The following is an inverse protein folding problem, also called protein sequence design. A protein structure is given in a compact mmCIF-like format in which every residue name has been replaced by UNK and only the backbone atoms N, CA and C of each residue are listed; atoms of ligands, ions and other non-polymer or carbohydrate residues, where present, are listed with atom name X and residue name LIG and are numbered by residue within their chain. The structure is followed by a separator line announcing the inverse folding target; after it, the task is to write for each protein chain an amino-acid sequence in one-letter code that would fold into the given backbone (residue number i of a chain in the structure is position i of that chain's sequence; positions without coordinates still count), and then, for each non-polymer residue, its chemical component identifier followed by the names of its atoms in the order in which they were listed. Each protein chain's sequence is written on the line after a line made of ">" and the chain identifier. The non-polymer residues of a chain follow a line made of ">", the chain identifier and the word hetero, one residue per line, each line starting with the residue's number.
data_IF_272912920360
#
_entry.id   IF_272912920360
#
_cell.length_a   1.000
_cell.length_b   1.000
_cell.length_c   1.000
_cell.angle_alpha   90.00
_cell.angle_beta   90.00
_cell.angle_gamma   90.00
#
_symmetry.space_group_name_H-M   'P 1'
#
loop_
_entity.id
_entity.type
_entity.pdbx_description
1 polymer ?
#
# COMPACT_ATOMS: atom_id res chain seq x y z
N UNK A 1 13.92 18.70 64.13
CA UNK A 1 12.84 18.48 63.69
C UNK A 1 13.31 20.19 62.55
N UNK A 2 13.58 19.60 60.47
CA UNK A 2 13.11 18.73 60.13
C UNK A 2 14.10 18.85 59.07
N UNK A 3 14.67 17.66 58.57
CA UNK A 3 14.32 16.70 57.38
C UNK A 3 14.53 17.24 56.27
N UNK A 4 16.00 16.45 55.78
CA UNK A 4 16.22 17.20 54.44
C UNK A 4 15.56 16.01 53.54
N UNK A 5 15.36 16.45 52.00
CA UNK A 5 14.73 15.49 50.96
C UNK A 5 15.44 16.10 49.94
N UNK A 6 16.82 16.19 49.66
CA UNK A 6 17.46 15.80 48.45
C UNK A 6 16.92 15.00 47.64
N UNK A 7 16.52 14.51 46.87
CA UNK A 7 16.79 13.67 45.70
C UNK A 7 17.65 13.77 44.56
N UNK A 8 18.38 12.83 44.42
CA UNK A 8 19.93 12.76 43.24
C UNK A 8 19.29 12.58 42.01
N UNK A 9 19.13 13.08 41.46
CA UNK A 9 19.25 13.34 39.46
C UNK A 9 20.22 11.61 39.47
N UNK A 10 19.22 10.81 38.54
CA UNK A 10 20.07 9.25 37.96
C UNK A 10 20.30 9.92 37.31
N UNK A 11 21.48 8.90 36.42
CA UNK A 11 22.21 9.57 35.08
C UNK A 11 21.19 8.50 33.55
N UNK A 12 20.20 8.66 33.00
CA UNK A 12 19.72 8.51 31.64
C UNK A 12 20.64 8.02 30.60
N UNK A 13 21.65 6.91 31.07
CA UNK A 13 22.72 6.84 29.87
C UNK A 13 23.12 5.46 29.97
N UNK A 14 22.41 4.22 29.71
CA UNK A 14 23.12 2.99 29.07
C UNK A 14 22.31 1.52 28.88
N UNK A 15 21.18 1.65 29.57
CA UNK A 15 20.14 0.68 29.83
C UNK A 15 19.56 0.33 28.61
N UNK A 16 19.86 1.28 26.95
CA UNK A 16 18.88 0.76 26.08
C UNK A 16 19.81 -0.45 25.48
N UNK A 17 20.78 -0.60 25.29
CA UNK A 17 21.51 -0.91 24.23
C UNK A 17 22.28 -2.80 24.60
N UNK A 18 21.81 -2.76 26.21
CA UNK A 18 21.38 -4.39 26.31
C UNK A 18 20.65 -5.19 26.25
N UNK A 19 19.32 -4.79 26.17
CA UNK A 19 18.18 -5.43 25.56
C UNK A 19 17.68 -5.99 24.58
N UNK A 20 18.49 -4.74 23.70
CA UNK A 20 18.43 -4.85 22.18
C UNK A 20 19.13 -6.33 21.70
N UNK A 21 20.28 -6.63 22.02
CA UNK A 21 21.35 -7.33 21.92
C UNK A 21 21.07 -8.56 22.11
N UNK A 22 20.42 -8.90 23.40
CA UNK A 22 19.89 -10.16 23.53
C UNK A 22 18.48 -10.63 22.87
N UNK A 23 17.42 -9.39 22.42
CA UNK A 23 17.03 -10.19 22.23
C UNK A 23 17.27 -10.68 20.54
N UNK A 24 18.21 -10.43 19.84
CA UNK A 24 18.16 -10.58 18.08
C UNK A 24 19.28 -12.23 18.64
N UNK A 25 20.09 -12.07 19.77
CA UNK A 25 20.68 -13.21 20.18
C UNK A 25 19.13 -14.57 20.31
N UNK A 26 18.29 -14.13 20.79
CA UNK A 26 17.12 -15.11 20.85
C UNK A 26 16.76 -15.42 19.90
N UNK A 27 16.29 -14.40 19.07
CA UNK A 27 15.65 -14.40 17.81
C UNK A 27 16.46 -15.46 16.74
N UNK A 28 17.90 -15.33 16.78
CA UNK A 28 18.76 -15.98 15.60
C UNK A 28 18.89 -17.52 16.36
N UNK A 29 18.73 -17.68 17.59
CA UNK A 29 19.03 -18.91 18.28
C UNK A 29 17.41 -19.53 18.02
N UNK A 30 15.77 -19.12 18.16
CA UNK A 30 15.17 -19.65 17.59
C UNK A 30 15.01 -19.91 16.55
N UNK A 31 15.25 -19.16 15.37
CA UNK A 31 15.31 -19.55 13.69
C UNK A 31 16.47 -20.87 13.35
N UNK A 32 17.38 -20.82 14.20
CA UNK A 32 18.81 -21.73 14.26
C UNK A 32 18.12 -23.61 14.86
N UNK A 33 17.37 -23.26 15.66
CA UNK A 33 16.98 -24.69 16.24
C UNK A 33 15.11 -24.64 15.38
N UNK A 34 15.01 -24.23 14.75
CA UNK A 34 13.61 -24.77 13.91
C UNK A 34 14.17 -24.96 12.24
N UNK A 35 15.53 -24.74 12.09
CA UNK A 35 15.91 -25.30 10.84
C UNK A 35 16.23 -26.73 10.56
N UNK A 36 16.80 -27.26 12.33
CA UNK A 36 17.34 -28.63 12.47
C UNK A 36 16.09 -30.03 12.43
N UNK A 37 15.36 -29.82 12.52
CA UNK A 37 14.19 -30.90 12.46
C UNK A 37 12.99 -31.36 11.32
N UNK A 38 13.67 -30.97 9.89
CA UNK A 38 12.66 -31.00 9.02
C UNK A 38 13.61 -32.35 8.37
N UNK A 39 12.90 -33.34 8.49
CA UNK A 39 13.85 -34.78 7.65
C UNK A 39 13.15 -34.20 6.53
N UNK A 40 14.21 -34.50 5.23
CA UNK A 40 13.55 -34.23 3.91
C UNK A 40 12.70 -35.61 3.65
N UNK A 41 11.10 -35.16 3.09
CA UNK A 41 10.60 -36.37 2.35
C UNK A 41 11.22 -36.28 0.68
N UNK A 42 11.17 -37.61 0.86
CA UNK A 42 11.65 -37.78 -1.49
C UNK A 42 10.76 -37.82 -1.97
N UNK A 43 10.77 -36.13 -2.35
CA UNK A 43 9.84 -36.38 -3.53
C UNK A 43 10.65 -35.84 -4.57
N UNK A 44 10.20 -36.92 -5.83
CA UNK A 44 10.73 -37.18 -6.53
C UNK A 44 10.76 -35.78 -7.53
N UNK A 45 11.97 -35.87 -8.63
CA UNK A 45 12.56 -35.59 -9.85
C UNK A 45 11.57 -34.10 -10.25
N UNK A 46 11.95 -33.05 -9.66
CA UNK A 46 11.52 -32.17 -10.91
C UNK A 46 13.10 -31.15 -10.51
N UNK A 47 13.62 -30.72 -12.21
CA UNK A 47 14.79 -29.84 -12.32
C UNK A 47 15.53 -29.20 -11.51
N UNK A 48 16.67 -28.84 -11.81
CA UNK A 48 17.33 -27.46 -11.03
C UNK A 48 16.68 -26.15 -11.76
N UNK A 49 15.84 -24.83 -10.81
CA UNK A 49 15.58 -24.00 -11.16
C UNK A 49 16.36 -22.75 -10.57
N UNK A 50 17.31 -22.73 -10.74
CA UNK A 50 18.66 -21.36 -10.64
C UNK A 50 18.08 -20.66 -9.81
N UNK A 51 17.87 -20.57 -8.55
CA UNK A 51 17.55 -19.40 -7.85
C UNK A 51 18.74 -19.48 -6.37
N UNK A 52 20.04 -19.04 -6.13
CA UNK A 52 20.60 -18.74 -5.38
C UNK A 52 22.13 -18.26 -5.84
N UNK A 53 22.37 -17.26 -5.67
CA UNK A 53 23.21 -16.30 -6.33
C UNK A 53 22.98 -14.85 -6.14
N UNK A 54 23.19 -14.34 -4.91
CA UNK A 54 23.34 -12.71 -4.81
C UNK A 54 22.74 -12.17 -3.39
N UNK A 55 23.56 -12.88 -2.56
CA UNK A 55 23.75 -12.55 -0.72
C UNK A 55 25.35 -12.11 -0.42
N UNK A 56 26.16 -11.88 -1.16
CA UNK A 56 27.59 -11.26 -0.61
C UNK A 56 28.08 -10.28 -0.99
N UNK A 57 27.68 -9.39 -1.66
CA UNK A 57 27.71 -8.43 -2.18
C UNK A 57 27.51 -6.77 -1.50
N UNK A 58 26.46 -6.87 -0.32
CA UNK A 58 26.18 -5.66 0.71
C UNK A 58 27.08 -5.28 2.12
N UNK A 59 28.37 -6.42 1.98
CA UNK A 59 29.11 -6.45 3.27
C UNK A 59 30.33 -5.03 2.67
N UNK A 60 30.67 -4.94 2.12
CA UNK A 60 31.31 -4.07 1.34
C UNK A 60 31.38 -2.52 1.72
N UNK A 61 30.49 -2.23 1.24
CA UNK A 61 29.77 -0.77 0.82
C UNK A 61 29.64 -0.11 2.04
N UNK A 62 29.61 -0.49 3.51
CA UNK A 62 29.65 0.15 4.77
C UNK A 62 30.71 0.85 5.32
N UNK A 63 31.63 0.26 5.01
CA UNK A 63 33.08 0.62 5.40
C UNK A 63 33.52 1.72 4.95
N UNK A 64 33.35 2.22 4.09
CA UNK A 64 34.17 3.98 3.30
C UNK A 64 33.26 5.59 3.69
N UNK A 65 32.91 5.53 4.79
CA UNK A 65 32.94 7.21 5.05
C UNK A 65 32.79 7.08 6.33
N UNK A 66 33.96 7.01 6.51
CA UNK A 66 34.56 7.81 8.06
C UNK A 66 35.96 8.55 7.91
N UNK A 67 35.61 9.75 7.38
CA UNK A 67 36.70 10.92 8.03
C UNK A 67 37.10 11.54 6.73
N UNK A 68 36.30 12.82 6.91
CA UNK A 68 36.85 14.00 6.38
C UNK A 68 35.95 15.60 7.30
N UNK A 69 36.97 15.35 8.46
CA UNK A 69 37.21 16.62 9.47
C UNK A 69 38.23 17.27 9.13
N UNK A 70 38.00 18.64 8.46
CA UNK A 70 38.99 19.66 9.00
C UNK A 70 38.52 20.46 7.47
N UNK A 71 38.17 21.93 7.24
CA UNK A 71 38.56 22.86 6.96
C UNK A 71 38.47 24.47 7.51
N UNK A 72 39.60 24.32 8.55
CA UNK A 72 39.33 26.08 9.00
C UNK A 72 40.70 26.74 8.27
N UNK A 73 40.71 28.02 8.06
CA UNK A 73 41.81 28.82 7.42
C UNK A 73 41.41 29.22 5.76
N UNK A 74 40.76 30.32 5.32
CA UNK A 74 41.72 31.30 4.73
C UNK A 74 41.17 32.53 4.60
N UNK A 75 42.12 34.04 5.35
CA UNK A 75 41.88 34.71 6.19
C UNK A 75 41.27 35.99 4.89
N UNK A 76 40.37 37.40 5.56
CA UNK A 76 40.34 38.42 5.30
C UNK A 76 41.52 39.69 4.71
N UNK A 77 41.60 39.95 3.77
CA UNK A 77 42.05 41.22 3.31
C UNK A 77 41.73 41.95 1.60
N UNK A 78 40.61 43.51 2.30
CA UNK A 78 41.27 44.68 2.27
C UNK A 78 40.90 45.38 0.77
N UNK A 79 40.39 46.12 1.00
CA UNK A 79 40.60 47.14 -0.45
C UNK A 79 40.85 47.25 -2.03
N UNK A 80 39.46 47.47 -2.33
CA UNK A 80 39.33 48.08 -3.56
C UNK A 80 38.51 48.74 -3.72
N UNK A 81 38.16 50.17 -3.74
CA UNK A 81 37.92 51.45 -4.83
C UNK A 81 36.60 51.28 -4.77
N UNK A 82 35.96 52.41 -4.23
CA UNK A 82 34.31 53.18 -4.54
C UNK A 82 34.57 53.82 -6.06
N UNK A 83 34.29 53.73 -7.31
CA UNK A 83 33.37 54.81 -8.07
C UNK A 83 32.24 53.88 -9.10
N UNK A 84 31.18 54.59 -9.20
CA UNK A 84 29.82 53.92 -9.73
C UNK A 84 30.13 54.09 -11.56
N UNK A 85 28.78 53.23 -11.97
CA UNK A 85 28.27 53.78 -12.50
C UNK A 85 26.55 53.73 -11.92
N UNK A 86 25.51 54.32 -11.76
CA UNK A 86 23.72 53.75 -12.41
C UNK A 86 24.00 53.32 -13.37
N UNK A 87 24.02 52.14 -13.32
CA UNK A 87 23.22 51.11 -14.46
C UNK A 87 21.74 50.53 -14.34
N UNK A 88 20.99 51.77 -14.55
CA UNK A 88 19.67 51.53 -15.08
C UNK A 88 19.90 50.37 -15.80
N UNK A 89 20.02 49.19 -15.29
CA UNK A 89 19.87 47.96 -16.12
C UNK A 89 18.68 47.73 -16.31
N UNK A 90 17.81 47.58 -17.28
CA UNK A 90 16.54 46.78 -17.43
C UNK A 90 16.57 45.29 -16.97
N UNK A 91 15.88 45.29 -15.65
CA UNK A 91 15.53 43.78 -14.75
C UNK A 91 14.36 43.57 -15.65
N UNK A 92 15.18 42.84 -16.69
CA UNK A 92 15.04 41.52 -17.72
C UNK A 92 14.75 40.59 -16.48
N UNK A 93 13.32 40.69 -15.97
CA UNK A 93 12.95 39.62 -15.19
C UNK A 93 12.38 38.44 -16.31
N UNK A 94 13.00 37.55 -16.59
CA UNK A 94 12.37 37.10 -18.04
C UNK A 94 11.43 36.86 -18.03
N UNK A 95 10.66 37.21 -18.90
CA UNK A 95 8.64 37.40 -19.40
C UNK A 95 8.94 36.08 -19.75
N UNK A 96 9.64 34.77 -19.40
CA UNK A 96 8.76 33.22 -19.92
C UNK A 96 8.66 33.17 -18.94
N UNK A 97 7.69 32.26 -18.79
CA UNK A 97 6.70 31.85 -17.90
C UNK A 97 7.50 30.67 -17.08
N UNK A 98 7.98 30.94 -15.48
CA UNK A 98 8.93 29.92 -14.97
C UNK A 98 8.10 28.72 -14.52
N UNK A 99 9.12 27.52 -15.09
CA UNK A 99 8.04 25.96 -14.58
C UNK A 99 9.14 25.81 -13.55
N UNK A 100 7.97 25.30 -12.86
CA UNK A 100 8.28 24.50 -11.37
C UNK A 100 7.86 23.11 -11.00
N UNK A 101 8.87 22.13 -10.41
CA UNK A 101 8.91 20.40 -10.15
C UNK A 101 7.94 20.35 -8.91
N UNK A 102 7.60 19.59 -9.04
CA UNK A 102 6.90 19.04 -7.38
C UNK A 102 7.02 17.66 -7.15
N UNK A 103 7.57 17.15 -6.20
CA UNK A 103 7.65 15.62 -5.69
C UNK A 103 6.36 15.37 -5.02
N UNK A 104 5.27 15.01 -5.27
CA UNK A 104 4.03 14.86 -4.33
C UNK A 104 4.04 13.93 -3.62
N UNK A 105 5.04 12.78 -3.96
CA UNK A 105 5.22 11.54 -3.41
C UNK A 105 6.22 12.04 -2.06
N UNK A 106 6.96 12.78 -2.52
CA UNK A 106 8.00 13.04 -0.99
C UNK A 106 6.82 14.33 -0.11
N UNK A 107 6.09 15.03 -0.95
CA UNK A 107 5.46 15.86 0.07
C UNK A 107 4.20 14.86 1.01
N UNK A 108 4.01 14.40 0.47
CA UNK A 108 2.95 12.98 1.40
C UNK A 108 3.61 12.17 2.31
N UNK A 109 4.90 11.50 2.11
CA UNK A 109 6.09 11.37 3.33
C UNK A 109 6.18 12.62 4.45
N UNK A 110 6.62 13.71 4.11
CA UNK A 110 6.96 15.04 4.33
C UNK A 110 6.02 15.07 5.81
N UNK A 111 4.56 15.34 4.62
CA UNK A 111 3.14 15.53 5.79
C UNK A 111 2.61 14.75 6.39
N UNK A 112 3.18 13.44 6.38
CA UNK A 112 2.72 11.97 7.27
C UNK A 112 1.27 11.51 6.49
N UNK A 113 1.20 12.41 5.52
CA UNK A 113 -0.21 11.52 4.45
C UNK A 113 0.35 9.84 4.11
N UNK A 114 1.44 9.71 3.89
CA UNK A 114 1.77 8.23 3.34
C UNK A 114 1.55 7.04 4.80
N UNK A 115 1.91 7.57 5.84
CA UNK A 115 0.99 6.55 6.66
C UNK A 115 0.17 6.63 7.33
N UNK A 116 -1.39 8.34 7.33
CA UNK A 116 -2.06 7.68 6.94
C UNK A 116 -2.94 6.57 5.75
N UNK A 117 -2.48 7.24 4.58
CA UNK A 117 -3.03 5.90 3.37
C UNK A 117 -2.75 4.45 3.82
N UNK A 118 -1.49 3.83 3.93
CA UNK A 118 -1.28 2.86 4.65
C UNK A 118 -1.39 2.40 6.06
N UNK A 119 -2.65 3.40 6.69
CA UNK A 119 -3.31 2.84 7.98
C UNK A 119 -4.59 2.61 7.15
N UNK A 120 -5.02 3.69 6.36
CA UNK A 120 -6.37 2.99 5.75
C UNK A 120 -6.39 2.15 4.84
N UNK A 121 -5.38 1.52 4.22
CA UNK A 121 -5.44 0.73 3.26
C UNK A 121 -5.09 -0.56 3.84
N UNK A 122 -4.43 -0.58 5.19
CA UNK A 122 -4.43 -1.86 6.22
C UNK A 122 -5.75 -1.95 6.58
N UNK A 123 -6.77 -1.14 7.32
CA UNK A 123 -8.05 -0.81 7.96
C UNK A 123 -8.80 -1.89 6.36
N UNK A 124 -8.89 -1.39 5.62
CA UNK A 124 -9.57 -2.47 4.38
C UNK A 124 -9.25 -3.08 4.42
N UNK A 125 -7.95 -3.72 3.94
CA UNK A 125 -7.54 -5.36 3.55
C UNK A 125 -7.75 -5.94 4.71
N UNK A 126 -8.21 -5.96 5.85
CA UNK A 126 -8.63 -6.41 7.04
C UNK A 126 -9.94 -6.81 6.94
N UNK A 127 -10.74 -5.79 6.87
CA UNK A 127 -11.85 -6.19 6.38
C UNK A 127 -12.87 -6.62 5.37
N UNK A 128 -11.65 -6.65 4.30
CA UNK A 128 -11.84 -7.76 2.94
C UNK A 128 -11.87 -8.93 3.24
N UNK A 129 -10.60 -9.04 4.04
CA UNK A 129 -10.10 -10.40 4.31
C UNK A 129 -10.91 -11.57 5.17
N UNK A 130 -11.75 -10.56 6.44
CA UNK A 130 -12.64 -10.84 6.95
C UNK A 130 -13.64 -11.51 6.60
N UNK A 131 -14.20 -11.10 5.47
CA UNK A 131 -15.31 -11.10 4.56
C UNK A 131 -15.09 -12.31 3.68
N UNK A 132 -14.27 -12.53 3.46
CA UNK A 132 -13.35 -13.74 2.53
C UNK A 132 -13.27 -15.21 3.08
N UNK A 133 -12.99 -14.47 4.79
CA UNK A 133 -12.74 -15.83 5.62
C UNK A 133 -14.16 -16.06 5.92
N UNK A 134 -15.31 -15.43 5.92
CA UNK A 134 -16.77 -15.35 6.26
C UNK A 134 -17.06 -16.40 5.12
N UNK A 135 -17.10 -15.97 4.30
CA UNK A 135 -17.47 -16.50 2.63
C UNK A 135 -16.79 -18.31 2.45
N UNK A 136 -15.63 -18.34 2.71
CA UNK A 136 -15.09 -19.66 3.12
C UNK A 136 -15.34 -20.52 3.84
N UNK A 137 -16.09 -19.90 4.70
CA UNK A 137 -16.85 -20.54 6.55
C UNK A 137 -17.90 -21.40 5.89
N UNK A 138 -18.82 -20.11 4.98
CA UNK A 138 -20.34 -20.43 4.59
C UNK A 138 -20.29 -21.96 4.10
N UNK A 139 -19.26 -21.12 2.71
CA UNK A 139 -19.56 -22.53 1.41
C UNK A 139 -18.91 -23.88 1.87
N UNK A 140 -17.44 -23.94 3.21
CA UNK A 140 -17.27 -25.19 3.50
C UNK A 140 -18.75 -25.87 4.56
N UNK A 141 -19.47 -24.65 4.92
CA UNK A 141 -20.47 -25.54 6.15
C UNK A 141 -21.42 -26.26 5.15
N UNK A 142 -21.81 -25.08 4.07
CA UNK A 142 -22.83 -25.51 2.90
C UNK A 142 -22.72 -27.02 2.15
N UNK A 143 -21.24 -27.24 1.87
CA UNK A 143 -20.30 -28.56 1.34
C UNK A 143 -20.67 -29.94 2.23
N UNK A 144 -20.42 -29.42 3.65
CA UNK A 144 -20.63 -30.54 4.60
C UNK A 144 -22.16 -30.54 4.67
N UNK A 145 -22.77 -29.66 4.93
CA UNK A 145 -24.17 -30.06 4.94
C UNK A 145 -25.03 -30.98 3.62
N UNK A 146 -24.53 -30.73 2.57
CA UNK A 146 -24.73 -31.26 1.25
C UNK A 146 -24.33 -32.67 1.33
N UNK A 147 -23.27 -32.83 2.17
CA UNK A 147 -22.20 -33.96 1.96
C UNK A 147 -23.17 -34.74 2.63
N UNK A 148 -23.84 -34.59 3.98
CA UNK A 148 -24.47 -35.38 5.00
C UNK A 148 -25.82 -35.79 4.66
N UNK A 149 -26.17 -34.47 3.87
CA UNK A 149 -27.63 -34.87 3.20
C UNK A 149 -27.73 -36.22 2.23
N UNK A 150 -26.61 -36.41 1.44
CA UNK A 150 -26.34 -37.34 0.16
C UNK A 150 -25.82 -38.80 1.09
N UNK A 151 -25.86 -39.09 2.12
CA UNK A 151 -25.71 -40.09 3.15
C UNK A 151 -23.86 -40.57 2.98
N UNK A 152 -23.38 -41.48 3.45
CA UNK A 152 -22.43 -42.53 2.95
C UNK A 152 -21.80 -42.90 2.07
N UNK A 153 -23.09 -43.43 1.18
CA UNK A 153 -22.49 -43.50 -0.16
C UNK A 153 -23.73 -42.90 -1.00
N UNK A 154 -23.45 -42.00 -1.10
CA UNK A 154 -23.98 -41.13 -2.66
C UNK A 154 -24.56 -41.95 -4.03
N UNK A 155 -25.49 -41.49 -4.25
CA UNK A 155 -25.75 -42.03 -5.61
C UNK A 155 -24.40 -41.31 -6.99
N UNK A 156 -24.46 -41.97 -7.91
CA UNK A 156 -24.31 -41.11 -8.87
C UNK A 156 -24.71 -39.60 -9.36
N UNK A 157 -25.67 -39.52 -9.32
CA UNK A 157 -26.05 -38.23 -9.61
C UNK A 157 -25.53 -36.95 -8.40
N UNK A 158 -25.79 -37.35 -7.32
CA UNK A 158 -25.53 -36.71 -5.95
C UNK A 158 -24.11 -36.37 -5.97
N UNK A 159 -23.15 -37.23 -6.03
CA UNK A 159 -21.37 -37.53 -6.13
C UNK A 159 -21.18 -36.47 -7.24
N UNK A 160 -22.17 -36.12 -8.44
CA UNK A 160 -22.08 -35.56 -9.62
C UNK A 160 -22.11 -34.16 -9.17
N UNK A 161 -23.90 -33.52 -8.50
CA UNK A 161 -23.86 -32.40 -8.03
C UNK A 161 -22.81 -32.13 -7.14
N UNK A 162 -22.70 -32.67 -5.94
CA UNK A 162 -21.39 -31.85 -4.93
C UNK A 162 -20.04 -32.05 -5.82
N UNK A 163 -19.71 -32.75 -6.57
CA UNK A 163 -18.58 -32.41 -7.17
C UNK A 163 -18.70 -31.09 -8.15
N UNK A 164 -20.06 -30.58 -8.74
CA UNK A 164 -20.10 -29.30 -9.54
C UNK A 164 -20.43 -28.15 -8.79
N UNK A 165 -21.08 -28.62 -7.69
CA UNK A 165 -21.14 -27.64 -6.25
C UNK A 165 -19.53 -26.89 -5.82
N UNK A 166 -18.67 -27.73 -5.29
CA UNK A 166 -17.51 -27.63 -5.05
C UNK A 166 -16.63 -26.81 -6.23
N UNK A 167 -16.57 -27.15 -7.31
CA UNK A 167 -16.38 -26.75 -8.63
C UNK A 167 -17.07 -24.96 -8.72
N UNK A 168 -18.31 -24.81 -8.60
CA UNK A 168 -18.57 -23.26 -8.53
C UNK A 168 -18.22 -22.61 -7.34
N UNK A 169 -18.34 -23.58 -6.15
CA UNK A 169 -17.96 -22.55 -4.32
C UNK A 169 -16.50 -22.28 -4.64
N UNK A 170 -15.53 -22.56 -5.84
CA UNK A 170 -13.66 -22.78 -5.91
C UNK A 170 -13.81 -21.55 -6.55
N UNK A 171 -14.75 -21.42 -7.41
CA UNK A 171 -14.79 -20.32 -8.86
C UNK A 171 -15.43 -19.06 -8.33
N UNK A 172 -16.14 -19.25 -7.66
CA UNK A 172 -16.84 -18.12 -6.54
C UNK A 172 -16.05 -17.56 -5.50
N UNK A 173 -14.81 -17.79 -4.96
CA UNK A 173 -14.07 -17.49 -3.85
C UNK A 173 -12.82 -17.15 -4.83
N UNK A 174 -12.25 -17.26 -5.48
CA UNK A 174 -11.44 -17.27 -6.88
C UNK A 174 -12.12 -15.69 -7.51
N UNK A 175 -12.99 -15.36 -7.70
CA UNK A 175 -13.39 -14.47 -8.53
C UNK A 175 -13.90 -13.18 -6.91
N UNK A 176 -14.38 -13.98 -5.38
CA UNK A 176 -14.28 -12.86 -4.51
C UNK A 176 -12.75 -12.18 -4.11
N UNK A 177 -11.77 -13.13 -4.48
CA UNK A 177 -10.50 -12.65 -3.94
C UNK A 177 -10.17 -11.77 -4.89
N UNK A 178 -10.33 -12.01 -6.32
CA UNK A 178 -9.81 -11.02 -7.23
C UNK A 178 -10.72 -9.64 -7.33
N UNK A 179 -11.86 -9.49 -6.97
CA UNK A 179 -12.59 -8.60 -6.62
C UNK A 179 -11.90 -7.76 -5.64
N UNK A 180 -11.67 -8.25 -4.21
CA UNK A 180 -10.90 -8.22 -3.28
C UNK A 180 -9.80 -7.06 -3.44
N UNK A 181 -8.91 -7.65 -4.30
CA UNK A 181 -7.86 -7.02 -4.82
C UNK A 181 -7.87 -5.68 -5.93
N UNK A 182 -8.84 -6.13 -6.61
CA UNK A 182 -9.53 -4.95 -7.22
C UNK A 182 -9.62 -3.44 -7.00
N UNK A 183 -10.82 -3.93 -5.57
CA UNK A 183 -11.40 -2.35 -4.34
C UNK A 183 -10.39 -2.27 -3.77
N UNK A 184 -9.40 -2.80 -3.31
CA UNK A 184 -7.70 -2.38 -2.54
C UNK A 184 -6.90 -1.53 -3.54
N UNK A 185 -7.21 -1.53 -4.89
CA UNK A 185 -6.44 -0.53 -5.48
C UNK A 185 -6.84 0.64 -6.18
N UNK A 186 -8.60 0.39 -6.08
CA UNK A 186 -9.42 1.50 -6.75
C UNK A 186 -9.00 2.02 -5.42
N UNK A 187 -9.38 1.81 -4.27
CA UNK A 187 -8.97 2.57 -2.79
C UNK A 187 -8.06 3.66 -2.63
N UNK A 188 -6.85 2.22 -3.16
CA UNK A 188 -5.52 3.63 -3.00
C UNK A 188 -5.22 4.53 -4.09
N UNK A 189 -5.90 3.80 -5.10
CA UNK A 189 -6.35 5.36 -6.49
C UNK A 189 -7.11 6.81 -5.88
N UNK A 190 -8.17 6.23 -4.96
CA UNK A 190 -8.67 7.59 -4.49
C UNK A 190 -8.29 8.45 -3.37
N UNK A 191 -7.15 7.60 -2.65
CA UNK A 191 -6.89 8.09 -1.73
C UNK A 191 -5.58 9.04 -1.78
N UNK A 192 -5.00 8.85 -3.51
CA UNK A 192 -3.80 9.38 -4.19
C UNK A 192 -4.87 10.77 -4.39
N UNK A 193 -5.60 10.33 -5.68
CA UNK A 193 -6.67 11.52 -5.77
C UNK A 193 -6.81 12.90 -5.17
N UNK A 194 -7.40 12.33 -3.84
CA UNK A 194 -8.15 13.10 -2.97
C UNK A 194 -7.21 13.32 -2.46
N UNK A 195 -5.47 13.78 -2.23
CA UNK A 195 -4.28 14.06 -1.81
C UNK A 195 -3.82 15.13 -2.48
N UNK A 196 -3.80 14.83 -4.24
CA UNK A 196 -3.71 15.81 -4.91
C UNK A 196 -4.90 16.63 -4.81
N UNK A 197 -5.64 16.50 -4.84
CA UNK A 197 -6.91 17.84 -4.81
C UNK A 197 -6.69 18.29 -3.90
N UNK A 198 -6.64 18.49 -2.74
CA UNK A 198 -6.42 19.02 -1.37
C UNK A 198 -4.73 20.20 -1.69
N UNK A 199 -4.24 19.43 -2.60
CA UNK A 199 -2.63 19.56 -2.86
C UNK A 199 -2.87 21.17 -3.52
N UNK A 200 -3.41 21.00 -4.33
CA UNK A 200 -3.69 21.91 -5.67
C UNK A 200 -3.68 23.76 -4.94
N UNK A 201 -4.46 23.80 -4.35
CA UNK A 201 -4.13 25.07 -4.26
C UNK A 201 -3.47 25.82 -3.13
N UNK A 202 -3.17 24.90 -2.49
CA UNK A 202 -1.20 25.52 -1.75
C UNK A 202 -0.22 25.60 -2.86
N UNK A 203 -0.15 24.66 -3.84
CA UNK A 203 0.61 24.77 -4.99
C UNK A 203 0.23 26.27 -5.71
N UNK A 204 -1.24 26.26 -6.19
CA UNK A 204 -1.10 27.50 -7.19
C UNK A 204 -0.51 28.67 -6.08
N UNK A 205 -0.91 29.01 -4.85
CA UNK A 205 -0.46 30.25 -4.03
C UNK A 205 1.01 30.33 -4.53
N UNK A 206 1.75 29.05 -4.00
CA UNK A 206 3.29 29.18 -4.05
C UNK A 206 3.69 29.76 -5.40
N UNK A 207 2.73 28.92 -6.47
CA UNK A 207 3.40 28.98 -7.78
C UNK A 207 2.98 30.84 -8.13
N UNK A 208 1.89 31.32 -7.55
CA UNK A 208 1.69 32.87 -7.75
C UNK A 208 2.72 33.77 -6.68
N UNK A 209 3.04 33.27 -5.88
CA UNK A 209 3.82 34.15 -4.68
C UNK A 209 5.05 33.49 -5.34
N UNK A 210 6.10 32.98 -5.96
CA UNK A 210 7.17 32.73 -6.53
C UNK A 210 7.34 33.29 -8.52
N UNK A 211 6.00 33.04 -8.93
CA UNK A 211 6.11 33.99 -10.32
C UNK A 211 6.59 32.57 -11.02
N UNK A 212 5.57 31.44 -11.04
CA UNK A 212 5.84 29.99 -11.34
C UNK A 212 4.04 30.40 -12.33
N UNK A 213 4.70 29.87 -13.95
CA UNK A 213 3.51 29.82 -14.65
C UNK A 213 3.23 28.37 -14.71
N UNK A 214 3.57 27.64 -14.33
CA UNK A 214 3.54 25.95 -14.32
C UNK A 214 3.89 24.93 -13.26
N UNK A 215 3.25 24.06 -12.52
CA UNK A 215 4.00 23.44 -12.25
C UNK A 215 3.59 21.81 -12.29
N UNK A 216 4.85 21.27 -12.71
CA UNK A 216 4.65 19.86 -13.43
C UNK A 216 4.94 18.86 -12.22
N UNK A 217 4.03 17.92 -12.15
CA UNK A 217 4.21 16.65 -10.82
C UNK A 217 5.74 16.11 -11.33
N UNK A 218 6.36 16.02 -10.43
CA UNK A 218 7.57 14.95 -10.44
C UNK A 218 7.16 13.55 -11.28
N UNK A 219 7.05 13.29 -12.69
CA UNK A 219 7.41 11.95 -12.94
C UNK A 219 8.23 11.60 -13.37
N UNK A 220 9.05 10.15 -13.31
CA UNK A 220 10.21 9.19 -13.61
C UNK A 220 10.19 9.25 -14.97
N UNK A 221 9.36 9.33 -15.21
CA UNK A 221 8.94 8.94 -17.40
C UNK A 221 9.01 10.55 -17.97
N UNK A 222 8.67 11.98 -17.65
CA UNK A 222 8.41 12.79 -17.73
C UNK A 222 9.71 13.86 -17.94
N UNK A 223 10.21 13.54 -17.02
CA UNK A 223 11.39 14.76 -16.41
C UNK A 223 13.09 13.90 -16.07
N UNK A 224 13.68 14.52 -17.26
CA UNK A 224 15.11 13.72 -17.67
C UNK A 224 16.00 14.48 -16.60
N UNK A 225 16.04 15.82 -16.47
CA UNK A 225 17.06 16.25 -15.72
C UNK A 225 15.87 17.35 -14.86
N UNK A 226 16.16 18.09 -13.15
CA UNK A 226 16.15 18.93 -12.88
C UNK A 226 16.82 19.45 -12.24
N UNK A 227 16.73 20.94 -12.76
CA UNK A 227 17.37 21.76 -11.59
C UNK A 227 16.89 22.27 -10.08
N UNK A 228 17.97 21.66 -9.46
CA UNK A 228 17.42 22.24 -7.81
C UNK A 228 16.81 23.62 -7.57
N UNK A 229 16.88 24.80 -8.30
CA UNK A 229 16.32 25.77 -8.17
C UNK A 229 14.86 25.74 -8.72
N UNK A 230 14.45 25.08 -9.35
CA UNK A 230 13.26 24.65 -10.45
C UNK A 230 12.16 24.03 -9.16
N UNK A 231 12.71 23.13 -7.97
CA UNK A 231 11.72 22.61 -7.26
C UNK A 231 11.27 23.12 -6.05
N UNK A 232 9.98 23.16 -6.33
CA UNK A 232 9.24 23.53 -4.75
C UNK A 232 8.52 22.42 -3.80
N UNK A 233 9.30 21.32 -3.88
CA UNK A 233 8.65 20.02 -3.23
C UNK A 233 8.96 20.66 -1.37
N UNK A 234 10.01 21.18 -0.83
CA UNK A 234 10.52 21.80 0.10
C UNK A 234 8.95 23.10 0.95
N UNK A 235 9.02 23.68 -0.23
CA UNK A 235 8.04 25.09 0.25
C UNK A 235 6.45 24.34 0.38
N UNK A 236 6.35 23.65 -0.61
CA UNK A 236 4.70 22.95 -0.72
C UNK A 236 5.02 21.83 0.85
N UNK A 237 5.48 21.60 1.69
CA UNK A 237 5.50 20.28 2.50
C UNK A 237 5.39 21.57 3.77
N UNK A 238 6.77 22.40 3.41
CA UNK A 238 6.03 23.56 4.72
C UNK A 238 5.59 24.36 4.54
N UNK A 239 4.57 24.47 4.11
CA UNK A 239 3.28 25.42 3.75
C UNK A 239 1.73 24.42 4.21
N UNK A 240 1.89 23.56 3.85
CA UNK A 240 0.84 22.27 4.64
C UNK A 240 0.93 22.09 6.21
N UNK A 241 2.26 21.87 6.60
CA UNK A 241 2.51 21.44 7.90
C UNK A 241 1.98 19.92 7.89
N UNK A 242 2.90 19.44 9.28
CA UNK A 242 2.38 17.97 9.58
C UNK A 242 1.22 17.90 9.81
N UNK A 243 0.07 16.90 9.35
CA UNK A 243 -0.81 16.63 10.00
C UNK A 243 -2.49 17.58 9.75
N UNK A 244 -2.07 18.43 8.75
CA UNK A 244 -3.30 19.31 8.22
C UNK A 244 -3.91 18.78 7.14
N UNK A 245 -3.45 17.48 6.59
CA UNK A 245 -4.17 17.43 5.37
C UNK A 245 -4.66 16.00 6.04
N UNK A 246 -6.19 15.88 6.37
CA UNK A 246 -6.63 15.30 6.53
C UNK A 246 -8.16 13.95 5.38
N UNK A 247 -7.22 13.19 5.17
CA UNK A 247 -8.01 12.33 4.13
C UNK A 247 -9.57 11.74 4.54
N UNK A 248 -10.35 12.79 3.92
CA UNK A 248 -11.57 12.89 4.91
C UNK A 248 -11.99 10.95 4.19
N UNK A 249 -12.83 10.89 5.40
CA UNK A 249 -14.07 9.83 5.36
C UNK A 249 -14.88 9.75 4.88
N UNK A 250 -15.02 11.27 3.99
CA UNK A 250 -16.76 11.41 3.51
C UNK A 250 -17.26 11.24 2.98
N UNK A 251 -18.44 9.90 3.26
CA UNK A 251 -19.74 9.66 2.76
C UNK A 251 -19.61 8.35 1.93
N UNK A 252 -18.56 8.16 1.56
CA UNK A 252 -18.46 6.94 -0.12
C UNK A 252 -18.14 5.82 0.91
N UNK A 253 -18.29 6.08 2.21
CA UNK A 253 -17.86 4.58 3.20
C UNK A 253 -19.75 3.76 2.89
N UNK A 254 -20.71 4.68 2.30
CA UNK A 254 -22.19 4.29 2.06
C UNK A 254 -22.59 3.57 0.93
N UNK A 255 -21.12 4.32 0.18
CA UNK A 255 -21.45 3.83 -1.77
C UNK A 255 -20.75 2.17 -1.75
N UNK A 256 -19.88 2.18 -0.78
CA UNK A 256 -19.08 1.19 -1.09
C UNK A 256 -19.26 0.29 -0.49
N UNK A 257 -19.99 0.41 0.48
CA UNK A 257 -21.17 -0.85 1.69
C UNK A 257 -22.00 -0.96 0.61
N UNK A 258 -22.88 -0.87 -0.34
CA UNK A 258 -23.92 -0.95 -1.27
C UNK A 258 -23.46 -2.05 -2.69
N UNK A 259 -22.10 -1.72 -2.75
CA UNK A 259 -21.35 -2.54 -3.75
C UNK A 259 -21.00 -3.79 -3.16
N UNK A 260 -20.74 -3.72 -2.21
CA UNK A 260 -20.21 -5.08 -0.72
C UNK A 260 -21.24 -5.63 -0.78
N UNK A 261 -22.65 -5.41 -0.68
CA UNK A 261 -23.61 -6.73 -0.74
C UNK A 261 -24.19 -7.23 -1.83
N UNK A 262 -23.61 -6.31 -3.35
CA UNK A 262 -23.88 -6.88 -3.96
C UNK A 262 -22.45 -8.00 -4.30
N UNK A 263 -21.60 -8.22 -4.03
CA UNK A 263 -20.96 -9.08 -3.69
C UNK A 263 -20.40 -10.44 -3.34
N UNK A 264 -22.07 -10.22 -2.25
CA UNK A 264 -22.42 -11.58 -1.95
C UNK A 264 -22.21 -12.48 -3.44
N UNK A 265 -21.91 -14.02 -3.13
CA UNK A 265 -22.05 -14.44 -3.94
C UNK A 265 -23.04 -14.74 -4.58
N UNK A 266 -23.66 -14.44 -5.25
CA UNK A 266 -25.43 -15.28 -6.03
C UNK A 266 -25.19 -16.61 -5.91
N UNK A 267 -25.06 -17.02 -4.38
CA UNK A 267 -25.38 -18.98 -4.77
C UNK A 267 -26.39 -18.98 -5.87
N UNK A 268 -26.15 -20.06 -6.39
CA UNK A 268 -26.96 -20.41 -7.49
C UNK A 268 -28.12 -20.59 -7.37
N UNK A 269 -29.32 -19.83 -7.10
CA UNK A 269 -30.19 -19.71 -7.05
C UNK A 269 -30.47 -21.20 -7.30
N UNK A 270 -30.91 -21.71 -6.21
CA UNK A 270 -31.69 -23.28 -6.50
C UNK A 270 -32.98 -23.35 -7.36
N UNK A 271 -32.33 -23.71 -8.55
CA UNK A 271 -32.84 -23.78 -9.71
C UNK A 271 -34.34 -24.50 -9.34
N UNK A 272 -35.39 -23.47 -9.07
CA UNK A 272 -36.73 -24.38 -8.22
C UNK A 272 -37.01 -25.43 -9.54
N UNK A 273 -36.75 -26.53 -9.01
CA UNK A 273 -37.28 -27.60 -9.67
C UNK A 273 -38.51 -27.50 -10.69
N UNK A 274 -37.97 -27.17 -12.29
CA UNK A 274 -38.81 -27.32 -13.08
C UNK A 274 -40.19 -27.93 -12.84
N UNK A 275 -40.97 -27.94 -11.98
CA UNK A 275 -41.99 -28.72 -11.94
C UNK A 275 -42.29 -29.44 -13.56
N UNK A 276 -42.11 -30.76 -14.02
CA UNK A 276 -42.62 -31.30 -15.21
C UNK A 276 -43.69 -30.69 -15.76
N UNK A 277 -44.09 -30.13 -16.52
CA UNK A 277 -44.92 -29.11 -17.22
C UNK A 277 -45.53 -30.38 -18.14
N UNK A 278 -46.58 -30.99 -17.58
CA UNK A 278 -47.57 -31.42 -18.19
C UNK A 278 -47.41 -32.07 -19.33
N UNK A 279 -46.76 -32.99 -19.94
CA UNK A 279 -47.06 -33.76 -21.31
C UNK A 279 -48.60 -33.13 -21.98
N UNK A 280 -48.27 -32.41 -23.10
CA UNK A 280 -49.09 -32.47 -23.90
C UNK A 280 -49.29 -33.64 -24.95
N UNK A 281 -50.60 -34.43 -24.96
CA UNK A 281 -50.70 -35.55 -25.68
C UNK A 281 -50.47 -35.49 -27.12
N UNK A 282 -49.46 -36.25 -28.08
CA UNK A 282 -49.31 -35.87 -28.97
C UNK A 282 -50.61 -36.10 -29.77
N UNK A 283 -50.49 -34.70 -31.17
CA UNK A 283 -51.74 -35.40 -31.98
C UNK A 283 -51.49 -36.43 -32.49
N UNK A 284 -52.90 -37.60 -32.86
CA UNK A 284 -53.09 -38.45 -33.42
C UNK A 284 -53.44 -38.33 -34.66
N UNK A 285 -52.88 -38.84 -35.52
CA UNK A 285 -52.74 -38.44 -37.24
C UNK A 285 -54.09 -39.35 -37.45
N UNK A 286 -54.20 -38.97 -38.77
CA UNK A 286 -55.73 -39.59 -39.12
C UNK A 286 -55.53 -40.31 -40.21
N UNK A 287 -55.80 -41.73 -39.88
CA UNK A 287 -56.07 -42.56 -41.69
C UNK A 287 -56.94 -42.35 -42.19
N UNK A 288 -57.07 -42.23 -43.59
CA UNK A 288 -57.61 -42.48 -44.70
C UNK A 288 -58.25 -40.69 -45.16
#
# INVERSE_FOLDING_TARGET
>A
MDGRNMRPLLPIGKFGRFLFERMVACWISLWTRFSKGAKPTPIARLGPIVMFREAKTMSKIMCSLKTSKRWKFFAPLLGFSLLAPLSTGCNQQPAGGAVAVVDLDQVAELTGVTAEIKTKLAAKEQTLNGELLTAQAKLRQELANRKTAAGELPSREEAQKLQQFEASANRALASARNTAKTLLDQERLKLVAQFREQIKPVMAEIAKEKGYSVIIPKNDGLLLAISPGVEITEAVSAKIGRGTIHLGTTDVAAKTEAAARSMAPALPAEHEAATPANTTPAPELPNE
#
